data_IF_824103762901
#
_entry.id   IF_824103762901
#
_cell.length_a   1.000
_cell.length_b   1.000
_cell.length_c   1.000
_cell.angle_alpha   90.00
_cell.angle_beta   90.00
_cell.angle_gamma   90.00
#
_symmetry.space_group_name_H-M   'P 1'
#
loop_
_entity.id
_entity.type
_entity.pdbx_description
1 polymer ?
#
# COMPACT_ATOMS: atom_id res chain seq x y z
N UNK A 1 14.49 -35.04 -11.18
CA UNK A 1 14.80 -33.96 -10.24
C UNK A 1 14.00 -32.47 -10.31
N UNK A 2 13.43 -32.52 -11.16
CA UNK A 2 12.62 -30.89 -11.50
C UNK A 2 11.43 -30.63 -10.51
N UNK A 3 10.63 -31.78 -9.92
CA UNK A 3 9.34 -31.28 -8.97
C UNK A 3 9.48 -30.67 -7.66
N UNK A 4 10.70 -31.33 -6.78
CA UNK A 4 10.92 -30.50 -5.78
C UNK A 4 11.57 -29.31 -5.65
N UNK A 5 12.22 -28.85 -7.19
CA UNK A 5 12.64 -27.24 -7.10
C UNK A 5 11.15 -26.40 -7.33
N UNK A 6 10.18 -26.75 -8.02
CA UNK A 6 9.19 -25.99 -8.46
C UNK A 6 8.14 -26.29 -7.49
N UNK A 7 8.39 -26.92 -6.78
CA UNK A 7 7.26 -27.49 -4.98
C UNK A 7 7.88 -26.14 -3.99
N UNK A 8 9.22 -25.88 -4.04
CA UNK A 8 10.25 -24.84 -3.41
C UNK A 8 10.13 -23.32 -4.23
N UNK A 9 9.81 -23.42 -5.19
CA UNK A 9 9.40 -22.16 -6.09
C UNK A 9 8.07 -21.75 -5.92
N UNK A 10 6.99 -22.54 -5.61
CA UNK A 10 5.59 -22.00 -5.93
C UNK A 10 5.63 -21.66 -3.98
N UNK A 11 5.83 -22.62 -2.51
CA UNK A 11 5.95 -22.33 -1.54
C UNK A 11 6.56 -21.28 -1.50
N UNK A 12 7.85 -20.88 -1.93
CA UNK A 12 8.52 -19.38 -1.78
C UNK A 12 7.73 -18.02 -2.06
N UNK A 13 6.81 -18.59 -3.30
CA UNK A 13 6.12 -17.19 -3.72
C UNK A 13 4.67 -17.03 -2.77
N UNK A 14 4.36 -18.11 -2.31
CA UNK A 14 3.24 -18.08 -1.54
C UNK A 14 3.53 -17.57 -0.31
N UNK A 15 4.98 -17.82 -0.08
CA UNK A 15 5.34 -17.15 1.16
C UNK A 15 5.17 -15.35 0.94
N UNK A 16 5.89 -15.26 0.28
CA UNK A 16 5.57 -13.49 -0.79
C UNK A 16 4.46 -12.96 -0.67
N UNK A 17 3.46 -13.35 -0.71
CA UNK A 17 2.66 -13.14 -1.42
C UNK A 17 1.70 -12.98 0.42
N UNK A 18 1.93 -13.33 1.14
CA UNK A 18 1.77 -13.41 2.46
C UNK A 18 2.12 -12.56 3.51
N UNK A 19 3.55 -12.54 2.73
CA UNK A 19 4.29 -11.32 3.58
C UNK A 19 4.02 -9.79 2.64
N UNK A 20 3.93 -10.00 1.58
CA UNK A 20 3.09 -8.44 1.40
C UNK A 20 1.97 -8.30 1.64
N UNK A 21 0.73 -9.34 1.35
CA UNK A 21 -0.35 -9.20 2.44
C UNK A 21 -0.41 -9.00 3.49
N UNK A 22 0.32 -8.78 4.35
CA UNK A 22 0.48 -8.58 6.08
C UNK A 22 1.42 -6.80 5.99
N UNK A 23 1.97 -6.54 5.18
CA UNK A 23 2.75 -5.05 5.11
C UNK A 23 1.77 -4.39 4.22
N UNK A 24 0.40 -4.73 3.29
CA UNK A 24 -0.69 -3.87 3.30
C UNK A 24 -1.74 -4.08 4.14
N UNK A 25 -1.44 -5.21 5.15
CA UNK A 25 -2.72 -4.39 6.31
C UNK A 25 -1.78 -3.76 7.18
N UNK A 26 -0.95 -3.53 7.56
CA UNK A 26 0.04 -2.48 8.35
C UNK A 26 0.07 -1.06 7.62
N UNK A 27 0.87 -0.85 6.69
CA UNK A 27 0.46 0.23 5.68
C UNK A 27 -1.20 0.82 5.13
N UNK A 28 -2.27 -0.14 5.50
CA UNK A 28 -3.34 0.89 5.64
C UNK A 28 -4.06 1.34 6.77
N UNK A 29 -3.06 0.63 8.37
CA UNK A 29 -3.66 1.24 9.22
C UNK A 29 -3.21 2.81 9.86
N UNK A 30 -1.67 2.83 9.10
CA UNK A 30 -1.04 3.86 8.99
C UNK A 30 -1.87 4.75 7.80
N UNK A 31 -2.18 4.27 6.90
CA UNK A 31 -2.93 5.67 5.83
C UNK A 31 -3.83 5.98 7.06
N UNK A 32 -4.62 4.78 7.60
CA UNK A 32 -5.78 5.51 7.98
C UNK A 32 -5.76 6.39 9.07
N UNK A 33 -4.90 6.47 9.87
CA UNK A 33 -4.36 7.00 10.85
C UNK A 33 -3.77 8.42 10.64
N UNK A 34 -2.88 8.64 9.38
CA UNK A 34 -2.40 9.96 8.56
C UNK A 34 -3.75 10.59 8.30
N UNK A 35 -4.27 9.62 8.05
CA UNK A 35 -6.24 10.59 7.30
C UNK A 35 -6.80 11.16 8.61
N UNK A 36 -6.71 10.30 9.57
CA UNK A 36 -7.61 10.61 11.01
C UNK A 36 -6.85 12.38 11.10
N UNK A 37 -5.49 12.00 11.56
CA UNK A 37 -4.59 13.27 11.82
C UNK A 37 -4.85 14.63 11.12
N UNK A 38 -4.61 14.27 9.83
CA UNK A 38 -5.02 15.55 8.50
C UNK A 38 -6.36 15.69 8.46
N UNK A 39 -7.83 14.77 8.96
CA UNK A 39 -8.96 15.99 9.39
C UNK A 39 -9.25 16.40 10.55
N UNK A 40 -8.21 15.68 11.49
CA UNK A 40 -8.37 16.38 12.44
C UNK A 40 -8.07 18.03 12.84
N UNK A 41 -6.82 18.14 12.22
CA UNK A 41 -6.32 19.32 11.35
C UNK A 41 -6.80 20.32 10.87
N UNK A 42 -7.71 19.68 9.45
CA UNK A 42 -8.51 20.44 9.10
C UNK A 42 -9.62 21.21 9.91
N UNK A 43 -9.91 20.09 10.57
CA UNK A 43 -11.26 20.79 11.35
C UNK A 43 -10.34 22.20 11.98
N UNK A 44 -9.68 21.76 12.71
CA UNK A 44 -9.29 22.65 13.81
C UNK A 44 -8.92 24.52 13.03
N UNK A 45 -8.46 23.96 11.69
CA UNK A 45 -8.26 25.29 11.35
C UNK A 45 -9.63 25.86 10.80
N UNK A 46 -10.43 25.16 10.11
CA UNK A 46 -11.94 25.86 10.10
C UNK A 46 -12.65 26.34 11.29
N UNK A 47 -12.20 25.65 12.80
CA UNK A 47 -12.97 26.15 14.16
C UNK A 47 -12.08 27.60 14.30
N UNK A 48 -10.35 27.85 13.69
CA UNK A 48 -9.88 29.09 14.04
C UNK A 48 -10.07 30.09 12.87
N UNK A 49 -10.49 29.71 12.03
CA UNK A 49 -10.80 30.58 10.90
C UNK A 49 -12.28 30.80 11.22
N UNK A 50 -13.57 30.42 11.74
CA UNK A 50 -14.88 30.70 12.23
C UNK A 50 -14.59 32.19 13.13
N UNK A 51 -13.53 32.07 14.20
CA UNK A 51 -12.95 33.20 14.89
C UNK A 51 -12.49 34.04 14.77
N UNK A 52 -11.73 34.26 13.05
CA UNK A 52 -10.51 34.73 12.71
C UNK A 52 -10.50 34.96 11.34
N UNK A 53 -10.81 36.47 11.02
CA UNK A 53 -10.41 36.45 9.23
C UNK A 53 -8.97 36.97 9.22
N UNK A 54 -8.08 35.82 9.07
CA UNK A 54 -6.79 35.65 9.02
C UNK A 54 -6.61 35.09 7.74
N UNK A 55 -5.43 35.05 7.12
CA UNK A 55 -5.51 34.76 5.66
C UNK A 55 -4.43 33.37 6.26
N UNK A 56 -4.96 32.12 6.09
CA UNK A 56 -4.15 31.01 6.69
C UNK A 56 -3.31 30.14 6.05
N UNK A 57 -2.53 30.76 4.23
CA UNK A 57 -2.42 30.34 3.89
C UNK A 57 -0.68 30.24 4.23
N UNK A 58 -0.59 31.10 4.78
CA UNK A 58 0.98 31.33 5.60
C UNK A 58 1.27 30.82 7.21
N UNK A 59 -0.31 30.20 7.66
CA UNK A 59 -0.11 29.35 8.92
C UNK A 59 0.90 28.55 9.44
N UNK A 60 1.40 27.97 10.38
CA UNK A 60 2.35 27.19 10.40
C UNK A 60 1.69 25.57 10.60
N UNK A 61 0.05 25.49 10.81
CA UNK A 61 -1.03 24.62 10.66
C UNK A 61 -0.98 24.09 9.60
N UNK A 62 -0.80 25.43 8.10
CA UNK A 62 -1.27 24.88 7.10
C UNK A 62 0.28 24.39 6.50
N UNK A 63 1.19 24.50 6.58
CA UNK A 63 2.67 23.96 6.54
C UNK A 63 2.63 22.46 6.73
N UNK A 64 2.17 21.96 8.02
CA UNK A 64 1.69 20.92 8.77
C UNK A 64 1.10 19.98 8.14
N UNK A 65 -0.01 20.52 7.26
CA UNK A 65 -1.35 20.05 6.51
C UNK A 65 -0.44 18.92 5.49
N UNK A 66 0.35 20.31 4.45
CA UNK A 66 0.82 20.05 3.59
C UNK A 66 1.93 18.71 3.98
N UNK A 67 2.71 18.76 5.01
CA UNK A 67 3.54 17.67 4.50
C UNK A 67 2.74 16.80 4.94
N UNK A 68 1.72 15.93 6.05
CA UNK A 68 0.95 15.10 6.20
C UNK A 68 0.21 14.55 4.81
N UNK A 69 -0.24 15.61 4.32
CA UNK A 69 -0.82 15.19 2.83
C UNK A 69 0.13 14.41 1.81
N UNK A 70 1.18 15.29 1.92
CA UNK A 70 2.65 14.33 1.52
C UNK A 70 3.51 12.94 1.74
N UNK A 71 3.04 13.05 3.46
CA UNK A 71 3.39 11.38 3.93
C UNK A 71 2.13 10.39 3.53
N UNK A 72 0.81 11.11 3.55
CA UNK A 72 -0.41 10.31 2.83
C UNK A 72 -0.14 9.58 1.66
N UNK A 73 0.23 10.94 0.60
CA UNK A 73 0.51 10.22 -0.73
C UNK A 73 1.50 8.91 -0.91
N UNK A 74 2.70 9.42 -0.25
CA UNK A 74 4.03 8.38 -0.29
C UNK A 74 3.47 6.84 -0.10
N UNK A 75 2.26 6.78 1.09
CA UNK A 75 1.71 6.13 1.71
C UNK A 75 1.07 4.80 1.43
N UNK A 76 0.26 5.88 0.37
CA UNK A 76 -0.71 5.56 -0.66
C UNK A 76 0.17 5.31 -2.03
N UNK A 77 0.94 5.73 -2.29
CA UNK A 77 1.78 5.05 -3.80
C UNK A 77 2.58 3.72 -3.38
N UNK A 78 3.28 3.63 -1.84
CA UNK A 78 3.87 2.40 -1.56
C UNK A 78 2.88 1.44 -1.34
N UNK A 79 1.64 1.30 -0.98
CA UNK A 79 0.35 0.42 -1.08
C UNK A 79 0.51 -0.04 -2.25
N UNK A 80 0.35 0.42 -3.19
CA UNK A 80 0.17 0.36 -4.82
C UNK A 80 1.05 -0.44 -5.54
N UNK A 81 2.87 -0.15 -4.86
CA UNK A 81 3.47 -1.13 -5.59
C UNK A 81 3.36 -1.94 -4.54
N UNK A 82 3.42 -2.91 -3.51
CA UNK A 82 2.86 -3.84 -3.00
C UNK A 82 1.86 -4.72 -3.95
N UNK A 83 0.73 -3.99 -4.09
CA UNK A 83 -0.32 -4.77 -5.10
C UNK A 83 -0.14 -4.68 -6.33
N UNK A 84 1.04 -4.42 -7.14
CA UNK A 84 1.73 -4.50 -8.16
C UNK A 84 2.67 -5.81 -8.07
N UNK A 85 3.45 -6.23 -6.70
CA UNK A 85 4.14 -7.63 -6.35
C UNK A 85 3.41 -8.47 -6.42
N UNK A 86 2.02 -8.45 -5.27
CA UNK A 86 1.36 -9.81 -5.60
C UNK A 86 1.13 -10.02 -6.50
N UNK A 87 0.31 -9.18 -7.57
CA UNK A 87 -0.04 -9.66 -9.05
C UNK A 87 1.28 -9.88 -9.85
N UNK A 88 2.36 -9.53 -9.75
CA UNK A 88 3.52 -10.03 -10.20
C UNK A 88 3.93 -11.62 -9.55
N UNK A 89 3.42 -11.92 -8.32
CA UNK A 89 3.72 -13.25 -8.03
C UNK A 89 2.24 -14.10 -8.65
N UNK A 90 1.27 -13.46 -8.51
CA UNK A 90 0.11 -14.50 -8.62
C UNK A 90 0.60 -14.78 -10.41
N UNK A 91 0.76 -14.07 -11.34
CA UNK A 91 1.27 -14.25 -12.49
C UNK A 91 2.36 -15.27 -12.48
N UNK A 92 3.25 -15.17 -12.25
CA UNK A 92 4.21 -16.09 -11.76
C UNK A 92 4.10 -17.85 -11.73
N UNK A 93 3.17 -17.64 -10.75
CA UNK A 93 2.40 -18.75 -9.96
C UNK A 93 1.71 -19.74 -11.68
N UNK A 94 0.91 -18.61 -11.93
CA UNK A 94 0.05 -19.05 -12.89
C UNK A 94 0.83 -19.79 -13.85
N UNK A 95 2.14 -18.84 -14.25
CA UNK A 95 3.30 -19.74 -15.56
C UNK A 95 3.44 -20.68 -15.04
N UNK A 96 4.18 -21.17 -13.67
CA UNK A 96 4.69 -22.49 -13.01
C UNK A 96 3.64 -23.44 -13.62
N UNK A 97 2.42 -23.54 -13.11
CA UNK A 97 1.31 -24.22 -13.52
C UNK A 97 0.72 -24.59 -14.67
N UNK A 98 0.94 -23.67 -15.41
CA UNK A 98 0.87 -23.37 -16.71
C UNK A 98 1.28 -24.37 -17.83
N UNK A 99 2.51 -24.03 -17.36
CA UNK A 99 3.55 -25.00 -18.08
C UNK A 99 3.25 -26.38 -18.10
N UNK A 100 2.45 -27.00 -17.08
CA UNK A 100 1.44 -28.64 -16.60
C UNK A 100 0.68 -28.72 -17.34
N UNK A 101 -0.34 -27.72 -17.57
CA UNK A 101 -1.37 -27.82 -18.72
C UNK A 101 -0.92 -28.57 -20.14
N UNK A 102 0.23 -27.71 -20.63
CA UNK A 102 0.41 -28.57 -21.78
C UNK A 102 1.20 -29.77 -21.85
N UNK A 103 1.93 -30.19 -20.96
CA UNK A 103 2.36 -31.50 -20.98
C UNK A 103 1.80 -32.95 -20.46
N UNK A 104 0.55 -32.49 -20.16
CA UNK A 104 -0.42 -33.84 -20.35
C UNK A 104 -1.00 -34.04 -21.03
N UNK A 105 -1.41 -33.26 -22.26
CA UNK A 105 -1.99 -33.90 -23.45
C UNK A 105 -1.07 -33.91 -24.86
N UNK A 106 -0.22 -35.00 -24.37
CA UNK A 106 0.27 -36.33 -25.22
C UNK A 106 -0.16 -37.34 -24.73
#
# INVERSE_FOLDING_TARGET
MSYNTQTTSSELLIKLIKDEQHQIELDTREVAELARIVTDYVKRIETVNEVSDVEVISSPPYREIKKKLGDLEIANEKMNFRKGLIRDYIHRLYLINGYYTSEWIE
#
